data_IF_042196223268
#
_entry.id   IF_042196223268
#
_cell.length_a   1.000
_cell.length_b   1.000
_cell.length_c   1.000
_cell.angle_alpha   90.00
_cell.angle_beta   90.00
_cell.angle_gamma   90.00
#
_symmetry.space_group_name_H-M   'P 1'
#
loop_
_entity.id
_entity.type
_entity.pdbx_description
1 polymer ?
#
# COMPACT_ATOMS: atom_id res chain seq x y z
N UNK A 1 15.91 -20.60 -7.30
CA UNK A 1 15.15 -19.92 -6.24
C UNK A 1 13.72 -20.00 -6.32
N UNK A 2 13.34 -19.14 -7.32
CA UNK A 2 11.74 -19.03 -7.69
C UNK A 2 10.80 -20.22 -7.30
N UNK A 3 11.37 -21.41 -7.64
CA UNK A 3 10.13 -22.93 -7.56
C UNK A 3 10.60 -23.15 -6.28
N UNK A 4 11.35 -22.77 -5.20
CA UNK A 4 11.62 -23.88 -3.53
C UNK A 4 10.66 -22.60 -2.89
N UNK A 5 10.33 -21.73 -2.85
CA UNK A 5 9.34 -20.87 -2.31
C UNK A 5 8.22 -21.43 -2.57
N UNK A 6 7.60 -21.44 -3.82
CA UNK A 6 6.24 -21.94 -4.32
C UNK A 6 5.93 -23.26 -3.96
N UNK A 7 7.28 -24.20 -4.27
CA UNK A 7 6.82 -25.63 -3.96
C UNK A 7 6.61 -25.59 -2.35
N UNK A 8 7.04 -24.82 -1.53
CA UNK A 8 6.72 -25.18 0.27
C UNK A 8 4.98 -24.43 0.54
N UNK A 9 4.94 -23.33 -0.38
CA UNK A 9 3.52 -22.87 -0.33
C UNK A 9 2.35 -24.28 -0.54
N UNK A 10 2.87 -24.28 -2.07
CA UNK A 10 1.77 -25.73 -2.88
C UNK A 10 1.42 -26.91 -2.00
N UNK A 11 2.79 -27.25 -0.74
CA UNK A 11 3.00 -28.59 -0.14
C UNK A 11 1.59 -27.60 1.49
N UNK A 12 1.67 -26.86 1.54
CA UNK A 12 0.41 -26.44 2.61
C UNK A 12 -1.09 -26.49 1.80
N UNK A 13 -1.22 -25.99 0.64
CA UNK A 13 -2.03 -25.40 -0.26
C UNK A 13 -2.99 -26.81 -0.69
N UNK A 14 -3.37 -27.66 0.14
CA UNK A 14 -4.65 -28.70 -0.43
C UNK A 14 -5.68 -28.84 0.39
N UNK A 15 -6.83 -27.80 0.51
CA UNK A 15 -7.86 -27.74 0.68
C UNK A 15 -8.75 -26.60 0.33
N UNK A 16 -9.88 -26.85 -0.57
CA UNK A 16 -11.23 -25.36 0.47
C UNK A 16 -12.59 -25.42 -0.27
N UNK A 17 -13.25 -25.47 0.04
CA UNK A 17 -14.78 -24.72 -0.50
C UNK A 17 -15.40 -23.41 0.60
N UNK A 18 -16.16 -22.89 -0.06
CA UNK A 18 -16.56 -21.44 0.72
C UNK A 18 -17.96 -21.24 0.23
N UNK A 19 -19.20 -21.30 0.96
CA UNK A 19 -20.33 -20.86 0.96
C UNK A 19 -20.51 -19.47 1.31
N UNK A 20 -20.38 -18.35 0.79
CA UNK A 20 -20.53 -16.57 1.25
C UNK A 20 -20.22 -15.73 0.53
N UNK A 21 -20.86 -14.90 0.25
CA UNK A 21 -21.23 -13.19 -0.33
C UNK A 21 -20.54 -12.94 -1.18
N UNK A 22 -20.68 -12.29 -2.29
CA UNK A 22 -20.59 -11.38 -3.56
C UNK A 22 -19.41 -10.68 -3.61
N UNK A 23 -18.68 -10.48 -2.87
CA UNK A 23 -16.93 -9.53 -3.74
C UNK A 23 -16.51 -10.12 -4.02
N UNK A 24 -16.44 -9.59 -5.50
CA UNK A 24 -15.73 -10.17 -6.78
C UNK A 24 -14.78 -9.61 -6.66
N UNK A 25 -13.18 -9.49 -7.68
CA UNK A 25 -12.48 -8.58 -7.68
C UNK A 25 -12.23 -7.56 -8.14
N UNK A 26 -13.48 -7.63 -9.08
CA UNK A 26 -13.75 -6.51 -9.61
C UNK A 26 -14.15 -5.47 -9.08
N UNK A 27 -15.34 -5.73 -8.59
CA UNK A 27 -16.29 -4.93 -7.10
C UNK A 27 -15.29 -4.41 -6.34
N UNK A 28 -14.61 -5.00 -5.68
CA UNK A 28 -13.76 -4.13 -4.89
C UNK A 28 -13.15 -3.40 -5.55
N UNK A 29 -12.21 -3.53 -6.90
CA UNK A 29 -11.34 -2.74 -7.08
C UNK A 29 -12.12 -1.77 -7.53
N UNK A 30 -13.55 -1.51 -8.05
CA UNK A 30 -14.47 -0.24 -8.62
C UNK A 30 -14.60 0.40 -7.14
N UNK A 31 -14.70 -0.18 -6.11
CA UNK A 31 -14.68 0.69 -5.28
C UNK A 31 -13.89 1.34 -4.34
N UNK A 32 -12.78 1.56 -5.08
CA UNK A 32 -11.26 2.16 -4.45
C UNK A 32 -11.36 3.61 -4.81
N UNK A 33 -10.99 4.48 -4.35
CA UNK A 33 -11.12 5.99 -4.70
C UNK A 33 -9.94 6.27 -5.87
N UNK A 34 -10.40 6.57 -6.69
CA UNK A 34 -8.94 7.59 -7.57
C UNK A 34 -7.92 7.85 -7.27
N UNK A 35 -6.76 7.53 -7.57
CA UNK A 35 -5.72 8.02 -7.23
C UNK A 35 -5.58 9.02 -7.21
N UNK A 36 -5.47 10.44 -6.53
CA UNK A 36 -5.55 11.70 -6.63
C UNK A 36 -3.89 11.97 -7.24
N UNK A 37 -4.55 13.07 -7.49
CA UNK A 37 -3.29 14.17 -8.62
C UNK A 37 -1.97 14.84 -8.20
N UNK A 38 -2.68 15.18 -6.22
CA UNK A 38 -2.09 16.09 -5.46
C UNK A 38 -2.58 15.82 -4.30
N UNK A 39 -1.62 15.59 -3.11
CA UNK A 39 -2.65 15.16 -1.94
C UNK A 39 -1.50 16.35 -1.22
N UNK A 40 -0.35 16.91 -1.81
CA UNK A 40 0.86 17.62 -0.01
C UNK A 40 -0.05 19.07 0.40
N UNK A 41 -1.01 19.23 -0.61
CA UNK A 41 -1.42 20.28 -0.39
C UNK A 41 -2.96 19.97 0.11
N UNK A 42 -3.81 18.74 -0.13
CA UNK A 42 -4.91 18.94 0.44
C UNK A 42 -4.90 19.03 1.70
N UNK A 43 -6.40 19.45 1.88
CA UNK A 43 -6.90 20.25 3.24
C UNK A 43 -7.04 18.91 4.51
N UNK A 44 -7.14 18.50 5.58
CA UNK A 44 -7.37 17.78 6.48
C UNK A 44 -8.92 17.41 6.42
N UNK A 45 -9.71 17.98 5.82
CA UNK A 45 -11.17 17.58 5.06
C UNK A 45 -10.85 16.39 4.10
N UNK A 46 -10.23 17.27 3.26
CA UNK A 46 -10.21 15.83 1.75
C UNK A 46 -9.52 14.86 2.10
N UNK A 47 -7.98 14.70 2.74
CA UNK A 47 -7.69 13.90 3.27
C UNK A 47 -8.61 12.88 4.54
N UNK A 48 -9.28 13.27 5.55
CA UNK A 48 -10.41 12.33 6.08
C UNK A 48 -11.36 11.80 5.31
N UNK A 49 -11.69 12.77 4.45
CA UNK A 49 -12.62 12.33 3.28
C UNK A 49 -12.31 10.92 2.34
N UNK A 50 -11.11 11.01 1.95
CA UNK A 50 -9.98 9.84 1.10
C UNK A 50 -10.40 8.76 1.98
N UNK A 51 -9.19 8.76 3.68
CA UNK A 51 -9.40 7.56 4.09
C UNK A 51 -10.69 7.15 4.32
N UNK A 52 -11.56 7.73 4.84
CA UNK A 52 -13.13 7.14 4.90
C UNK A 52 -13.29 5.98 4.00
N UNK A 53 -13.52 6.42 2.61
CA UNK A 53 -13.23 5.83 1.59
C UNK A 53 -12.66 4.70 1.53
N UNK A 54 -11.44 4.62 1.39
CA UNK A 54 -10.69 3.44 1.83
C UNK A 54 -11.28 2.52 2.82
N UNK A 55 -11.54 3.16 4.13
CA UNK A 55 -11.54 2.68 5.01
C UNK A 55 -13.22 1.36 4.53
N UNK A 56 -14.19 2.29 3.77
CA UNK A 56 -15.18 1.77 3.29
C UNK A 56 -15.17 0.02 2.79
N UNK A 57 -14.02 0.38 2.27
CA UNK A 57 -13.28 -0.96 1.36
C UNK A 57 -12.58 -2.27 2.19
N UNK A 58 -12.09 -1.83 3.44
CA UNK A 58 -11.63 -2.74 4.13
C UNK A 58 -12.06 -3.52 4.48
N UNK A 59 -13.59 -3.85 4.80
CA UNK A 59 -14.76 -4.82 5.32
C UNK A 59 -14.22 -5.77 3.77
N UNK A 60 -14.50 -5.01 2.95
CA UNK A 60 -14.82 -5.79 1.46
C UNK A 60 -13.71 -6.88 1.71
N UNK A 61 -12.15 -6.03 1.44
CA UNK A 61 -11.37 -7.26 1.79
C UNK A 61 -11.12 -7.99 2.51
N UNK A 62 -11.20 -7.69 3.41
CA UNK A 62 -11.85 -8.93 4.97
C UNK A 62 -12.26 -9.69 4.81
N UNK A 63 -13.78 -9.96 4.06
CA UNK A 63 -14.45 -11.07 3.38
C UNK A 63 -14.18 -11.31 2.45
N UNK A 64 -13.04 -10.81 1.35
CA UNK A 64 -12.85 -11.34 0.56
C UNK A 64 -11.45 -12.04 0.80
N UNK A 65 -10.57 -11.84 2.04
CA UNK A 65 -9.54 -12.72 2.73
C UNK A 65 -9.66 -13.77 3.61
N UNK A 66 -11.28 -13.55 3.79
CA UNK A 66 -11.84 -14.54 4.93
C UNK A 66 -12.60 -15.99 4.31
N UNK A 67 -12.40 -15.18 3.23
CA UNK A 67 -12.68 -16.51 1.84
C UNK A 67 -11.54 -17.61 1.61
N UNK A 68 -10.66 -17.37 2.26
CA UNK A 68 -9.41 -18.22 2.17
C UNK A 68 -9.05 -18.86 3.91
N UNK A 69 -9.17 -18.10 4.92
CA UNK A 69 -8.99 -18.23 6.33
C UNK A 69 -9.61 -19.37 6.73
N UNK A 70 -11.12 -19.99 6.50
CA UNK A 70 -11.73 -20.42 7.63
C UNK A 70 -11.70 -22.28 6.84
N UNK A 71 -10.47 -22.98 7.43
CA UNK A 71 -10.08 -24.68 6.70
C UNK A 71 -10.25 -25.12 7.56
N UNK A 72 -11.24 -26.22 7.44
CA UNK A 72 -10.65 -27.78 8.01
C UNK A 72 -10.29 -28.55 7.30
N UNK A 73 -9.01 -29.52 7.79
CA UNK A 73 -8.38 -31.00 7.42
C UNK A 73 -9.23 -31.71 6.80
N UNK A 74 -8.83 -31.62 5.65
CA UNK A 74 -9.80 -32.84 4.79
C UNK A 74 -8.42 -33.55 4.15
N UNK A 75 -8.48 -35.46 4.43
CA UNK A 75 -7.88 -36.18 3.39
C UNK A 75 -8.34 -36.32 1.87
N UNK A 76 -7.43 -36.28 0.63
CA UNK A 76 -7.52 -36.47 -0.95
C UNK A 76 -7.34 -38.16 -0.79
N UNK A 77 -8.46 -38.55 -2.35
CA UNK A 77 -7.89 -39.50 -2.78
C UNK A 77 -7.28 -39.41 -4.01
N UNK A 78 -6.60 -40.94 -4.20
CA UNK A 78 -5.65 -40.67 -5.45
C UNK A 78 -6.05 -40.03 -6.98
N UNK A 79 -7.74 -39.99 -7.36
CA UNK A 79 -8.28 -39.68 -8.52
C UNK A 79 -8.10 -37.99 -7.79
N UNK A 80 -8.60 -37.31 -6.99
CA UNK A 80 -8.12 -36.33 -6.75
C UNK A 80 -6.95 -35.71 -6.60
N UNK A 81 -5.75 -36.28 -6.48
CA UNK A 81 -4.64 -35.73 -6.50
C UNK A 81 -3.65 -35.52 -8.01
N UNK A 82 -4.38 -36.78 -9.24
CA UNK A 82 -4.32 -36.44 -10.48
C UNK A 82 -4.71 -35.17 -11.09
N UNK A 83 -6.22 -34.98 -10.97
CA UNK A 83 -6.72 -33.74 -10.75
C UNK A 83 -6.63 -32.51 -10.40
N UNK A 84 -5.68 -32.65 -9.04
CA UNK A 84 -5.01 -31.11 -9.04
C UNK A 84 -3.74 -31.17 -9.54
N UNK A 85 -2.73 -31.93 -10.48
CA UNK A 85 -1.98 -31.67 -11.28
C UNK A 85 -2.38 -30.75 -12.56
N UNK A 86 -3.43 -31.23 -13.35
CA UNK A 86 -3.95 -30.68 -14.32
C UNK A 86 -4.47 -29.14 -13.69
N UNK A 87 -5.10 -28.87 -12.64
CA UNK A 87 -5.16 -27.55 -12.34
C UNK A 87 -3.89 -26.60 -12.03
N UNK A 88 -3.14 -27.56 -11.51
CA UNK A 88 -1.93 -26.75 -10.98
C UNK A 88 -1.19 -26.26 -12.50
N UNK A 89 -1.32 -26.73 -13.38
CA UNK A 89 -0.30 -26.42 -14.68
C UNK A 89 -1.55 -25.30 -15.28
N UNK A 90 -2.79 -25.13 -14.93
CA UNK A 90 -4.09 -24.35 -15.45
C UNK A 90 -3.75 -22.81 -14.35
N UNK A 91 -3.38 -22.96 -13.11
CA UNK A 91 -3.14 -21.48 -12.68
C UNK A 91 -1.67 -21.71 -12.82
N UNK A 92 -0.98 -21.88 -12.94
CA UNK A 92 0.62 -21.62 -13.22
C UNK A 92 0.57 -20.67 -14.77
N UNK A 93 0.29 -21.63 -15.40
CA UNK A 93 -0.59 -20.85 -16.96
C UNK A 93 -0.63 -19.39 -16.97
N UNK A 94 -1.96 -19.69 -16.35
CA UNK A 94 -2.82 -18.28 -15.81
C UNK A 94 -2.11 -17.01 -15.07
N UNK A 95 -1.54 -17.49 -14.28
CA UNK A 95 -0.73 -16.38 -12.97
C UNK A 95 0.93 -15.79 -13.58
N UNK A 96 1.34 -16.94 -14.75
CA UNK A 96 3.12 -16.40 -15.44
C UNK A 96 2.43 -15.57 -16.49
N UNK A 97 1.44 -15.68 -17.22
CA UNK A 97 1.16 -15.02 -18.45
C UNK A 97 0.39 -14.08 -18.29
N UNK A 98 -0.21 -13.49 -17.39
CA UNK A 98 -1.34 -12.64 -16.85
C UNK A 98 -1.11 -12.01 -15.43
N UNK A 99 -0.35 -12.33 -14.65
CA UNK A 99 -0.23 -12.08 -13.23
C UNK A 99 1.19 -11.57 -12.80
N UNK A 100 1.99 -12.14 -13.10
CA UNK A 100 3.35 -12.42 -12.90
C UNK A 100 3.92 -10.88 -13.17
N UNK A 101 4.02 -10.17 -14.59
CA UNK A 101 4.16 -9.33 -14.69
C UNK A 101 3.41 -8.00 -14.27
N UNK A 102 2.24 -8.08 -13.34
CA UNK A 102 1.57 -6.87 -12.72
C UNK A 102 2.47 -7.19 -11.51
N UNK A 103 2.64 -8.45 -10.80
CA UNK A 103 3.46 -8.20 -9.77
C UNK A 103 4.91 -8.08 -10.01
N UNK A 104 5.45 -8.28 -10.49
CA UNK A 104 7.01 -7.90 -10.92
C UNK A 104 6.89 -6.10 -10.99
N UNK A 105 6.29 -5.89 -12.01
CA UNK A 105 6.27 -4.33 -12.25
C UNK A 105 5.88 -3.42 -10.81
N UNK A 106 4.69 -4.15 -10.26
CA UNK A 106 4.11 -3.27 -9.06
C UNK A 106 5.34 -3.18 -7.87
N UNK A 107 5.15 -4.50 -7.61
CA UNK A 107 6.31 -5.18 -6.30
C UNK A 107 7.63 -4.87 -6.81
N UNK A 108 8.11 -4.76 -7.80
CA UNK A 108 9.55 -4.66 -8.10
C UNK A 108 9.56 -3.35 -8.63
N UNK A 109 9.42 -2.56 -8.57
CA UNK A 109 9.37 -1.29 -8.60
C UNK A 109 9.31 -0.04 -7.35
N UNK A 110 8.27 -1.29 -6.87
CA UNK A 110 7.99 -0.56 -5.41
C UNK A 110 9.32 -0.27 -4.46
N UNK A 111 9.74 -1.27 -4.01
CA UNK A 111 11.40 -0.60 -3.18
C UNK A 111 11.81 0.28 -3.83
N UNK A 112 12.53 0.68 -4.87
CA UNK A 112 12.95 1.14 -5.57
C UNK A 112 12.84 3.05 -5.38
N UNK A 113 11.46 3.32 -5.60
CA UNK A 113 10.68 4.44 -5.16
C UNK A 113 10.70 4.61 -3.57
N UNK A 114 10.49 3.71 -2.76
CA UNK A 114 10.80 3.57 -1.28
C UNK A 114 12.12 3.78 -0.97
N UNK A 115 13.06 3.23 -1.31
CA UNK A 115 14.39 3.53 -1.48
C UNK A 115 15.12 4.98 -1.86
N UNK A 116 13.95 5.36 -3.07
CA UNK A 116 14.69 6.87 -3.30
C UNK A 116 14.09 7.99 -2.28
N UNK A 117 12.87 7.46 -1.94
CA UNK A 117 11.83 8.86 -1.31
C UNK A 117 12.66 8.36 0.09
N UNK A 118 13.74 7.15 1.04
CA UNK A 118 14.09 7.55 2.03
C UNK A 118 15.46 8.33 1.72
N UNK A 119 16.34 7.79 0.58
CA UNK A 119 17.38 9.18 0.44
C UNK A 119 17.21 10.28 0.25
N UNK A 120 16.01 10.64 0.06
CA UNK A 120 15.57 12.11 -0.24
C UNK A 120 14.88 12.65 0.71
N UNK A 121 14.10 11.71 1.92
CA UNK A 121 13.84 12.17 3.32
C UNK A 121 15.24 12.30 4.25
N UNK A 122 15.87 11.46 4.07
CA UNK A 122 17.50 11.82 4.67
C UNK A 122 18.14 13.21 4.42
N UNK A 123 17.87 13.66 3.32
CA UNK A 123 18.17 14.70 2.76
C UNK A 123 17.92 15.67 3.05
N UNK A 124 16.32 15.49 3.06
CA UNK A 124 15.52 16.61 3.81
C UNK A 124 15.84 17.21 5.00
N UNK A 125 16.07 16.27 6.05
CA UNK A 125 15.94 15.99 7.43
C UNK A 125 17.78 16.72 7.32
N UNK A 126 18.83 16.47 6.67
CA UNK A 126 20.01 17.39 7.00
C UNK A 126 19.95 18.76 6.60
N UNK A 127 19.19 19.35 5.25
CA UNK A 127 19.27 20.57 5.12
C UNK A 127 17.82 21.10 6.21
N UNK A 128 17.29 20.37 6.76
CA UNK A 128 16.29 21.61 7.77
C UNK A 128 17.00 21.28 9.69
N UNK A 129 17.96 20.45 9.46
CA UNK A 129 18.77 20.24 10.73
C UNK A 129 18.84 21.56 11.52
N UNK A 130 19.86 22.66 11.02
CA UNK A 130 20.07 23.86 11.46
C UNK A 130 18.61 24.60 11.79
N UNK A 131 17.82 24.66 11.20
CA UNK A 131 16.32 25.46 11.85
C UNK A 131 15.99 24.73 12.27
N UNK A 132 16.04 23.06 12.76
CA UNK A 132 15.25 22.26 14.13
C UNK A 132 16.44 22.56 15.50
N UNK A 133 17.63 22.76 15.15
CA UNK A 133 18.29 22.87 16.17
C UNK A 133 18.07 24.64 16.98
N UNK A 134 18.30 24.86 16.07
CA UNK A 134 17.58 26.37 16.69
C UNK A 134 16.53 26.43 17.07
N UNK A 135 15.08 26.01 16.83
CA UNK A 135 14.11 26.11 17.52
C UNK A 135 14.08 25.78 18.69
N UNK A 136 15.23 24.79 18.81
CA UNK A 136 14.80 23.53 19.98
C UNK A 136 15.75 24.28 20.93
N UNK A 137 16.77 25.17 20.97
CA UNK A 137 17.37 26.47 21.30
C UNK A 137 16.19 27.28 22.05
N UNK A 138 15.27 27.72 20.93
CA UNK A 138 14.30 28.97 21.62
C UNK A 138 13.13 28.47 22.58
N UNK A 139 13.20 27.02 22.57
CA UNK A 139 12.09 25.84 23.33
C UNK A 139 12.60 26.03 24.52
N UNK A 140 14.19 26.21 24.50
CA UNK A 140 14.63 26.29 26.13
C UNK A 140 14.88 27.84 26.85
N UNK A 141 14.54 28.57 26.17
CA UNK A 141 14.86 30.30 26.29
C UNK A 141 12.97 30.57 27.05
N UNK A 142 13.14 31.34 27.93
CA UNK A 142 11.66 31.87 28.12
C UNK A 142 10.95 32.55 27.34
N UNK A 143 9.86 32.35 27.42
CA UNK A 143 8.62 32.76 26.09
C UNK A 143 8.47 34.28 26.17
N UNK A 144 8.96 34.48 24.90
CA UNK A 144 8.24 35.82 24.64
C UNK A 144 7.97 35.92 23.17
N UNK A 145 7.66 37.17 22.41
CA UNK A 145 6.88 37.33 21.23
C UNK A 145 8.02 37.37 19.96
N UNK A 146 9.02 37.62 20.31
CA UNK A 146 10.10 37.55 19.37
C UNK A 146 11.00 35.97 19.21
N UNK A 147 10.85 35.39 20.34
CA UNK A 147 10.97 34.20 20.15
C UNK A 147 9.91 33.31 19.32
N UNK A 148 8.76 33.47 19.48
CA UNK A 148 7.52 32.88 19.03
C UNK A 148 7.54 33.05 17.99
N UNK A 149 7.59 34.28 17.18
CA UNK A 149 7.71 34.90 15.31
C UNK A 149 9.37 34.14 14.86
N UNK A 150 9.94 34.26 15.77
CA UNK A 150 11.24 33.27 15.49
C UNK A 150 11.04 32.00 14.83
N UNK A 151 10.71 31.00 15.66
CA UNK A 151 10.32 29.62 15.58
C UNK A 151 9.20 29.31 14.34
N UNK A 152 8.40 30.78 14.36
CA UNK A 152 6.90 30.64 13.17
C UNK A 152 8.11 30.52 11.89
N UNK A 153 8.62 31.29 11.57
CA UNK A 153 9.52 31.63 10.58
C UNK A 153 10.44 30.29 10.08
N UNK A 154 11.30 29.83 11.38
CA UNK A 154 11.84 28.79 11.10
C UNK A 154 11.09 27.70 10.63
N UNK A 155 9.91 27.09 11.04
CA UNK A 155 9.13 26.49 10.74
C UNK A 155 8.77 26.57 9.13
N UNK A 156 8.23 27.28 8.55
CA UNK A 156 8.34 27.88 7.68
C UNK A 156 9.26 27.63 6.66
N UNK A 157 10.48 27.95 7.06
CA UNK A 157 11.19 27.24 6.11
C UNK A 157 11.67 25.54 5.84
N UNK A 158 11.53 25.06 6.80
CA UNK A 158 10.86 23.50 7.03
C UNK A 158 10.15 23.54 5.95
N UNK A 159 8.70 23.91 6.16
CA UNK A 159 7.95 23.34 5.45
C UNK A 159 8.01 23.80 4.04
N UNK A 160 8.36 25.02 3.37
CA UNK A 160 8.80 25.25 2.03
C UNK A 160 9.72 24.62 1.55
N UNK A 161 10.60 24.09 2.47
CA UNK A 161 11.83 23.13 1.95
C UNK A 161 11.06 21.25 1.93
N UNK A 162 9.91 21.10 2.39
CA UNK A 162 9.39 20.01 2.64
C UNK A 162 8.04 20.46 0.78
N UNK A 163 7.66 21.34 0.46
CA UNK A 163 6.89 21.71 0.04
C UNK A 163 7.46 21.62 -1.69
N UNK A 164 8.84 21.77 -1.88
CA UNK A 164 9.54 21.50 -3.01
C UNK A 164 9.82 20.34 -3.63
N UNK A 165 10.24 19.05 -2.83
CA UNK A 165 10.48 18.15 -2.60
C UNK A 165 9.06 17.00 -2.59
N UNK A 166 8.06 16.80 -1.91
CA UNK A 166 6.74 16.24 -1.71
C UNK A 166 6.47 15.75 -2.77
N UNK A 167 6.19 17.02 -4.13
CA UNK A 167 4.99 16.91 -5.09
C UNK A 167 6.04 15.73 -6.01
N UNK A 168 7.21 15.57 -5.97
CA UNK A 168 8.17 14.95 -6.90
C UNK A 168 7.95 13.24 -6.67
N UNK A 169 8.49 13.34 -4.95
CA UNK A 169 8.13 12.04 -4.18
C UNK A 169 6.77 11.42 -4.45
N UNK A 170 5.50 11.94 -4.31
CA UNK A 170 4.11 11.80 -4.81
C UNK A 170 4.02 11.43 -6.05
N UNK A 171 4.62 12.69 -7.08
CA UNK A 171 4.10 12.12 -8.30
C UNK A 171 4.97 10.89 -8.71
N UNK A 172 5.80 10.06 -8.52
CA UNK A 172 6.36 9.07 -8.69
C UNK A 172 5.89 7.52 -8.10
N UNK A 173 5.31 8.28 -7.02
CA UNK A 173 4.40 7.01 -6.34
C UNK A 173 2.87 7.13 -7.10
N UNK A 174 2.00 8.06 -7.21
CA UNK A 174 1.03 8.13 -8.04
C UNK A 174 0.75 7.68 -9.62
N UNK A 175 1.76 7.74 -9.98
CA UNK A 175 2.07 7.66 -11.75
C UNK A 175 2.14 5.80 -11.49
N UNK A 176 3.32 5.26 -10.67
CA UNK A 176 3.24 3.54 -10.13
C UNK A 176 1.33 2.95 -9.78
N UNK A 177 0.77 3.98 -9.12
CA UNK A 177 -0.37 3.38 -8.68
C UNK A 177 -1.80 3.51 -10.11
N UNK A 178 -1.60 4.29 -10.33
CA UNK A 178 -2.07 4.31 -12.14
C UNK A 178 -2.06 3.47 -12.88
N UNK A 179 -0.84 3.34 -12.90
CA UNK A 179 -0.26 2.37 -13.81
C UNK A 179 -0.50 0.63 -13.15
N UNK A 180 -0.45 0.57 -11.84
CA UNK A 180 -1.18 -0.73 -11.11
C UNK A 180 -2.31 -0.80 -11.04
N UNK A 181 -3.48 0.23 -11.25
CA UNK A 181 -4.73 0.15 -11.03
C UNK A 181 -5.33 -0.42 -12.82
N UNK A 182 -4.59 0.14 -13.79
CA UNK A 182 -4.86 -0.18 -15.32
C UNK A 182 -4.61 -1.74 -15.49
N UNK A 183 -3.60 -1.83 -14.99
CA UNK A 183 -3.09 -3.43 -14.96
C UNK A 183 -3.52 -4.58 -14.67
N UNK A 184 -4.12 -4.23 -13.18
CA UNK A 184 -5.39 -4.91 -12.62
C UNK A 184 -6.81 -4.80 -12.92
N UNK A 185 -7.26 -3.45 -13.33
CA UNK A 185 -8.23 -3.81 -14.26
C UNK A 185 -8.51 -4.69 -15.39
N UNK A 186 -7.32 -4.81 -16.38
CA UNK A 186 -7.16 -5.71 -17.44
C UNK A 186 -6.98 -6.87 -17.12
N UNK A 187 -6.30 -7.40 -15.88
CA UNK A 187 -6.24 -8.55 -15.84
C UNK A 187 -7.47 -9.43 -14.90
N UNK A 188 -8.36 -8.06 -14.71
CA UNK A 188 -9.38 -8.91 -13.67
C UNK A 188 -9.98 -10.52 -13.74
N UNK A 189 -10.84 -10.61 -15.47
CA UNK A 189 -11.04 -12.31 -15.69
C UNK A 189 -9.99 -13.00 -15.61
N UNK A 190 -9.18 -13.17 -15.93
CA UNK A 190 -7.48 -13.79 -15.01
C UNK A 190 -7.65 -13.76 -14.04
N UNK A 191 -7.89 -12.87 -12.75
CA UNK A 191 -7.79 -13.14 -11.21
C UNK A 191 -8.99 -13.93 -10.84
N UNK A 192 -10.11 -13.32 -11.65
CA UNK A 192 -11.63 -13.88 -11.48
C UNK A 192 -11.66 -15.69 -11.86
N UNK A 193 -10.68 -15.93 -12.88
CA UNK A 193 -10.51 -17.32 -13.22
C UNK A 193 -9.72 -17.99 -12.33
N UNK A 194 -8.79 -17.79 -11.69
CA UNK A 194 -7.49 -18.11 -10.58
C UNK A 194 -8.26 -18.05 -9.51
N UNK A 195 -9.00 -17.22 -8.85
CA UNK A 195 -9.97 -17.45 -7.52
C UNK A 195 -11.23 -18.72 -7.96
N UNK A 196 -11.98 -18.90 -9.40
CA UNK A 196 -12.64 -20.11 -9.36
C UNK A 196 -12.05 -21.63 -9.78
N UNK A 197 -10.66 -21.59 -9.61
CA UNK A 197 -10.05 -22.99 -9.94
C UNK A 197 -10.63 -24.06 -8.69
N UNK A 198 -10.90 -24.97 -9.32
CA UNK A 198 -11.26 -26.05 -7.99
C UNK A 198 -11.17 -27.30 -8.87
N UNK A 199 -10.73 -28.19 -7.60
CA UNK A 199 -11.14 -29.45 -8.11
C UNK A 199 -11.84 -30.67 -7.76
N UNK A 200 -13.31 -31.22 -7.85
CA UNK A 200 -14.30 -31.90 -7.35
C UNK A 200 -14.92 -31.09 -6.34
N UNK A 201 -15.57 -29.71 -6.66
CA UNK A 201 -15.64 -28.24 -6.08
C UNK A 201 -15.02 -28.08 -4.81
N UNK A 202 -13.88 -28.59 -4.75
CA UNK A 202 -12.74 -28.34 -3.92
C UNK A 202 -11.67 -26.93 -4.79
N UNK A 203 -12.10 -26.11 -4.01
CA UNK A 203 -11.13 -24.83 -4.46
C UNK A 203 -10.11 -24.93 -3.95
N UNK A 204 -9.08 -24.78 -5.05
CA UNK A 204 -7.82 -24.65 -4.78
C UNK A 204 -7.94 -23.28 -3.77
N UNK A 205 -6.94 -23.13 -2.68
CA UNK A 205 -6.41 -22.12 -2.23
C UNK A 205 -5.42 -21.90 -3.39
N UNK A 206 -5.50 -20.93 -3.93
CA UNK A 206 -4.89 -19.80 -4.75
C UNK A 206 -4.58 -18.99 -3.83
N UNK A 207 -3.32 -18.86 -3.27
CA UNK A 207 -2.98 -17.48 -2.24
C UNK A 207 -3.57 -16.38 -2.89
N UNK A 208 -4.63 -15.84 -2.41
CA UNK A 208 -5.11 -14.80 -3.39
C UNK A 208 -4.89 -14.17 -4.04
N UNK A 209 -4.07 -14.14 -5.23
CA UNK A 209 -3.24 -13.38 -6.18
C UNK A 209 -4.11 -12.26 -6.30
N UNK A 210 -5.25 -11.78 -6.38
CA UNK A 210 -6.21 -10.82 -6.02
C UNK A 210 -5.81 -10.16 -4.76
N UNK A 211 -5.93 -10.84 -3.46
CA UNK A 211 -6.11 -10.78 -2.08
C UNK A 211 -4.76 -9.34 -2.18
N UNK A 212 -3.23 -10.26 -2.41
CA UNK A 212 -2.50 -9.75 -2.17
C UNK A 212 -2.07 -8.62 -3.01
N UNK A 213 -2.45 -8.63 -4.38
CA UNK A 213 -2.35 -7.16 -5.05
C UNK A 213 -3.13 -6.05 -4.20
N UNK A 214 -4.58 -6.77 -4.35
CA UNK A 214 -5.35 -5.50 -3.45
C UNK A 214 -4.57 -4.57 -2.38
N UNK A 215 -4.69 -5.76 -1.42
CA UNK A 215 -4.26 -5.48 0.33
C UNK A 215 -2.64 -4.14 -0.17
N UNK A 216 -1.80 -4.89 -0.91
CA UNK A 216 -0.47 -3.31 -0.97
C UNK A 216 -1.05 -2.54 -1.87
N UNK A 217 -1.84 -2.60 -2.93
CA UNK A 217 -2.37 -1.59 -3.42
C UNK A 217 -3.05 -0.24 -2.49
N UNK A 218 -4.16 -1.27 -1.73
CA UNK A 218 -4.39 -0.31 -0.98
C UNK A 218 -3.94 0.23 0.05
N UNK A 219 -2.80 -0.60 0.71
CA UNK A 219 -1.72 0.01 1.69
C UNK A 219 -1.13 1.53 1.26
N UNK A 220 -0.82 1.50 0.07
CA UNK A 220 -0.06 2.62 -0.92
C UNK A 220 -1.23 3.67 -0.96
N UNK A 221 -2.22 3.18 -1.76
CA UNK A 221 -3.26 4.60 -1.56
C UNK A 221 -3.50 5.29 -0.31
N UNK A 222 -3.39 4.18 0.95
CA UNK A 222 -3.58 5.22 2.36
C UNK A 222 -1.79 5.96 2.55
N UNK A 223 -1.21 5.33 2.33
CA UNK A 223 0.38 5.62 2.25
C UNK A 223 0.27 7.30 1.81
N UNK A 224 -0.23 7.26 0.76
CA UNK A 224 0.17 8.90 0.09
C UNK A 224 -0.40 9.82 0.79
N UNK A 225 -1.31 9.99 1.68
CA UNK A 225 -2.12 10.98 2.17
C UNK A 225 -1.60 10.82 3.37
N UNK A 226 -0.64 9.59 4.08
CA UNK A 226 -0.11 9.66 5.43
C UNK A 226 1.27 10.14 4.99
N UNK A 227 1.86 10.00 4.20
CA UNK A 227 3.50 10.81 4.25
C UNK A 227 3.86 11.95 3.17
N UNK A 228 2.73 12.46 2.29
CA UNK A 228 2.91 13.12 1.28
C UNK A 228 2.21 14.54 1.93
N UNK A 229 0.69 14.66 2.47
CA UNK A 229 0.22 15.55 3.07
C UNK A 229 0.98 16.25 4.34
N UNK A 230 0.85 17.60 3.69
CA UNK A 230 1.69 18.45 4.20
C UNK A 230 0.46 19.68 4.84
N UNK A 231 -0.79 19.33 4.09
CA UNK A 231 -1.78 20.51 4.70
C UNK A 231 -1.27 22.22 3.68
N UNK A 232 -2.05 22.99 4.26
CA UNK A 232 -1.62 23.98 4.97
C UNK A 232 -1.06 24.77 5.49
N UNK A 233 -0.07 25.51 5.57
CA UNK A 233 1.17 26.08 6.73
C UNK A 233 0.39 25.84 8.19
N UNK A 234 -0.74 26.56 8.10
CA UNK A 234 -1.23 26.85 9.23
C UNK A 234 -2.00 25.42 9.99
N UNK A 235 -2.28 24.62 8.98
CA UNK A 235 -2.30 22.89 9.88
C UNK A 235 -1.10 22.32 10.10
N UNK A 236 -0.06 22.68 8.96
CA UNK A 236 1.13 21.99 9.78
C UNK A 236 1.42 22.35 10.89
N UNK A 237 1.36 23.38 10.92
CA UNK A 237 1.38 24.30 12.22
C UNK A 237 1.13 23.69 13.87
N UNK A 238 0.09 23.19 13.87
CA UNK A 238 -1.27 22.08 14.43
C UNK A 238 -0.90 20.46 14.53
N UNK A 239 0.22 19.94 13.64
CA UNK A 239 -0.10 18.88 13.12
C UNK A 239 1.69 18.02 13.94
N UNK A 240 1.21 17.84 14.81
CA UNK A 240 3.22 17.24 15.36
C UNK A 240 3.27 16.19 14.78
N UNK A 241 2.51 15.57 13.93
CA UNK A 241 2.98 13.92 13.28
C UNK A 241 3.47 14.56 12.50
N UNK A 242 2.98 15.45 10.94
CA UNK A 242 3.46 16.91 10.03
C UNK A 242 4.75 16.75 10.34
N UNK A 243 4.81 17.83 11.86
CA UNK A 243 6.30 18.67 12.08
C UNK A 243 7.33 17.21 12.59
N UNK A 244 7.06 15.80 12.73
CA UNK A 244 8.20 15.11 13.40
C UNK A 244 7.96 13.61 12.53
N UNK A 245 7.07 13.38 11.40
CA UNK A 245 7.25 12.14 10.40
C UNK A 245 7.97 12.04 9.58
N UNK A 246 9.40 13.13 9.26
CA UNK A 246 10.91 12.43 8.37
C UNK A 246 11.60 12.12 9.25
N UNK A 247 11.26 12.45 11.15
CA UNK A 247 12.38 12.25 12.43
C UNK A 247 12.40 11.32 12.96
N UNK A 248 11.57 10.62 12.76
CA UNK A 248 11.18 9.26 13.83
C UNK A 248 11.97 8.30 13.15
N UNK A 249 11.96 8.43 11.91
CA UNK A 249 12.67 7.35 10.73
C UNK A 249 14.57 7.01 10.95
N UNK A 250 15.31 8.14 11.78
CA UNK A 250 16.52 8.23 11.80
C UNK A 250 16.99 8.27 12.67
N UNK A 251 16.84 8.05 14.00
CA UNK A 251 17.05 7.03 14.90
C UNK A 251 17.84 5.28 14.64
N UNK A 252 18.67 5.57 15.06
CA UNK A 252 19.75 4.41 15.16
C UNK A 252 19.53 3.99 16.26
N UNK A 253 18.26 3.45 17.10
CA UNK A 253 18.98 2.59 18.63
C UNK A 253 20.78 1.77 18.52
#
# INVERSE_FOLDING_TARGET
MKKVYFITIIAILLTAHSYGQKNDYLTILKSLPSVPDNVVLASKKEKQMYLDKLSDVHPMLLDYNRKFENIEKKEYTLSEYNSLENVLKEYESIYDKHIDKIVENFLGKLPDILQNNLILKVGLVKVNEPYLQQINELFNKPYNAENDKLIRNLRRKIYDSKLLLYPVLQSEMSDLLKQTFEEMSSATQYINKLDSLSVNVIKIPTAGAGSILLDNYVKQLEDLYYFYNLGSFEEYLKDPDAQTSDYSYVAPK
#
